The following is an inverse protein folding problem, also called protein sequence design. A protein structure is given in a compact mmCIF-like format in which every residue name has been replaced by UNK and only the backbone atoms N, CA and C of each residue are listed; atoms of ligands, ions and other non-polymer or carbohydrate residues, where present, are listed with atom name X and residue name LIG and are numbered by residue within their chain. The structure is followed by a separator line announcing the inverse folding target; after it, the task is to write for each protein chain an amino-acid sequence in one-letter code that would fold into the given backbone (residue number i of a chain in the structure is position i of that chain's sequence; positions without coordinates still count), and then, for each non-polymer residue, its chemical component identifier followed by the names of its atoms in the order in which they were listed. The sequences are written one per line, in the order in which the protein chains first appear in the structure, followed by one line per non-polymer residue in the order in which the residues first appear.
data_IF_089358630653
#
_entry.id   IF_089358630653
#
_cell.length_a   1.000
_cell.length_b   1.000
_cell.length_c   1.000
_cell.angle_alpha   90.00
_cell.angle_beta   90.00
_cell.angle_gamma   90.00
#
_symmetry.space_group_name_H-M   'P 1'
#
loop_
_entity.id
_entity.type
_entity.pdbx_description
1 polymer ?
#
# COMPACT_ATOMS: atom_id res chain seq x y z
N UNK A 1 -20.96 31.88 3.04
CA UNK A 1 -20.47 30.73 2.26
C UNK A 1 -19.75 30.49 3.29
N UNK A 2 -19.73 29.38 4.03
CA UNK A 2 -19.18 29.12 5.18
C UNK A 2 -18.32 27.61 4.94
N UNK A 3 -17.20 27.85 5.07
CA UNK A 3 -16.22 26.59 5.11
C UNK A 3 -16.72 25.53 6.06
N UNK A 4 -17.61 25.05 5.86
CA UNK A 4 -17.92 23.60 6.95
C UNK A 4 -17.36 22.30 6.85
N UNK A 5 -15.66 22.18 6.31
CA UNK A 5 -15.16 21.01 6.07
C UNK A 5 -13.76 20.64 7.16
N UNK A 6 -14.01 20.79 8.37
CA UNK A 6 -12.83 20.35 8.99
C UNK A 6 -12.73 20.54 10.58
N UNK A 7 -14.08 20.01 11.07
CA UNK A 7 -13.86 19.43 12.12
C UNK A 7 -14.41 17.97 12.69
N UNK A 8 -13.94 17.36 12.53
CA UNK A 8 -14.42 15.87 12.96
C UNK A 8 -12.98 15.39 13.79
N UNK A 9 -13.88 16.52 15.29
CA UNK A 9 -13.50 15.71 16.62
C UNK A 9 -14.51 14.49 17.04
N UNK A 10 -13.57 13.40 16.92
CA UNK A 10 -14.38 12.19 16.65
C UNK A 10 -13.53 10.85 17.38
N UNK A 11 -13.24 10.78 18.64
CA UNK A 11 -13.04 9.38 19.80
C UNK A 11 -13.09 8.44 18.34
N UNK A 12 -12.45 7.70 18.41
CA UNK A 12 -12.04 6.11 17.88
C UNK A 12 -11.43 6.17 16.57
N UNK A 13 -10.27 6.08 16.30
CA UNK A 13 -9.13 5.48 15.60
C UNK A 13 -9.04 6.01 13.85
N UNK A 14 -9.34 7.26 13.78
CA UNK A 14 -9.71 7.82 12.23
C UNK A 14 -8.24 8.20 11.79
N UNK A 15 -7.55 7.57 10.49
CA UNK A 15 -6.57 7.45 10.38
C UNK A 15 -6.41 8.43 9.68
N UNK A 16 -5.93 9.82 10.03
CA UNK A 16 -5.44 11.00 9.27
C UNK A 16 -4.83 10.77 7.94
N UNK A 17 -5.58 11.87 6.95
CA UNK A 17 -5.47 11.39 5.35
C UNK A 17 -5.31 13.07 4.84
N UNK A 18 -4.11 12.93 3.87
CA UNK A 18 -3.35 13.73 3.37
C UNK A 18 -3.87 14.05 2.04
N UNK A 19 -4.56 15.36 1.17
CA UNK A 19 -4.62 14.86 -0.28
C UNK A 19 -3.93 16.05 -1.28
N UNK A 20 -3.62 16.06 -2.30
CA UNK A 20 -3.20 16.89 -2.91
C UNK A 20 -4.09 17.19 -4.02
N UNK A 21 -4.85 18.67 -3.96
CA UNK A 21 -5.37 19.25 -5.15
C UNK A 21 -5.54 19.20 -6.18
N UNK A 22 -3.85 18.46 -6.70
CA UNK A 22 -3.56 19.22 -7.71
C UNK A 22 -3.48 17.90 -8.71
N UNK A 23 -3.11 17.00 -7.79
CA UNK A 23 -2.70 15.72 -8.64
C UNK A 23 -4.07 14.44 -8.12
N UNK A 24 -4.73 14.91 -7.48
CA UNK A 24 -5.74 14.49 -6.65
C UNK A 24 -5.47 12.80 -5.86
N UNK A 25 -4.26 12.95 -5.63
CA UNK A 25 -3.46 11.74 -4.68
C UNK A 25 -3.86 11.79 -3.17
N UNK A 26 -4.45 10.99 -2.81
CA UNK A 26 -4.31 11.03 -0.93
C UNK A 26 -3.12 10.09 -0.74
N UNK A 27 -2.70 10.52 0.77
CA UNK A 27 -2.11 9.65 1.56
C UNK A 27 -2.48 9.68 2.82
N UNK A 28 -1.56 8.89 3.25
CA UNK A 28 -2.33 8.28 5.18
C UNK A 28 -1.28 8.67 6.11
N UNK A 29 -1.03 9.81 6.81
CA UNK A 29 -0.18 10.48 7.10
C UNK A 29 0.29 10.22 8.84
N UNK A 30 -1.00 9.88 9.42
CA UNK A 30 -1.76 9.80 10.83
C UNK A 30 -0.95 8.60 11.08
N UNK A 31 -0.96 7.49 9.87
CA UNK A 31 -0.34 6.08 10.12
C UNK A 31 1.00 6.17 10.80
N UNK A 32 1.87 6.93 10.85
CA UNK A 32 2.95 7.68 10.90
C UNK A 32 3.67 8.25 11.34
N UNK A 33 2.55 9.33 11.71
CA UNK A 33 3.09 10.76 12.25
C UNK A 33 2.06 11.48 13.39
N UNK A 34 1.06 10.36 13.67
CA UNK A 34 0.04 10.68 15.20
C UNK A 34 0.75 11.44 16.20
N UNK A 35 0.29 12.01 17.32
CA UNK A 35 -0.22 12.17 18.25
C UNK A 35 0.76 11.53 19.59
N UNK A 36 1.06 10.82 19.10
CA UNK A 36 1.43 9.20 19.65
C UNK A 36 3.23 9.20 20.34
N UNK A 37 3.27 8.99 21.46
CA UNK A 37 4.70 9.23 22.06
C UNK A 37 5.65 8.05 21.32
N UNK A 38 6.98 8.93 21.43
CA UNK A 38 7.81 8.13 20.79
C UNK A 38 8.25 6.77 20.75
N UNK A 39 8.06 6.15 21.80
CA UNK A 39 7.97 4.64 22.37
C UNK A 39 6.84 3.79 21.48
N UNK A 40 5.36 4.49 21.67
CA UNK A 40 4.37 3.95 21.05
C UNK A 40 4.32 3.91 19.30
N UNK A 41 4.92 4.78 18.99
CA UNK A 41 5.33 5.40 17.83
C UNK A 41 6.33 4.02 17.00
N UNK A 42 7.59 3.91 17.55
CA UNK A 42 8.37 2.94 17.47
C UNK A 42 7.92 1.30 17.53
N UNK A 43 6.85 1.25 18.15
CA UNK A 43 5.96 -0.42 18.09
C UNK A 43 4.88 -0.01 17.19
N UNK A 44 4.75 0.95 16.51
CA UNK A 44 3.58 0.71 15.52
C UNK A 44 4.47 1.16 13.79
N UNK A 45 5.90 1.66 14.03
CA UNK A 45 6.05 2.12 12.72
C UNK A 45 6.43 0.83 11.79
N UNK A 46 5.68 1.00 10.42
CA UNK A 46 5.62 0.03 9.39
C UNK A 46 7.33 0.06 8.87
N UNK A 47 8.50 0.96 9.28
CA UNK A 47 9.39 1.34 9.00
C UNK A 47 10.46 1.14 9.46
N UNK A 48 9.91 0.64 10.98
CA UNK A 48 11.00 -0.13 12.20
C UNK A 48 11.46 -1.45 12.02
N UNK A 49 12.63 -1.69 12.80
CA UNK A 49 13.21 -3.06 12.37
C UNK A 49 14.39 -3.01 11.11
N UNK A 50 14.90 -4.09 11.59
CA UNK A 50 16.49 -3.93 10.44
C UNK A 50 15.85 -4.27 8.81
N UNK A 51 14.69 -4.19 8.35
CA UNK A 51 14.53 -4.68 7.13
C UNK A 51 13.29 -3.98 6.57
N UNK A 52 13.84 -3.25 5.60
CA UNK A 52 13.00 -2.27 4.96
C UNK A 52 12.71 -3.47 3.13
N UNK A 53 13.29 -4.49 3.51
CA UNK A 53 13.79 -5.33 1.68
C UNK A 53 12.58 -6.52 2.59
N UNK A 54 11.32 -6.54 2.26
CA UNK A 54 10.15 -7.72 1.78
C UNK A 54 11.37 -8.85 1.44
N UNK A 55 10.93 -9.91 1.57
CA UNK A 55 11.60 -10.90 1.13
C UNK A 55 10.64 -11.52 -0.41
N UNK A 56 11.05 -11.72 -1.39
CA UNK A 56 10.48 -11.99 -3.03
C UNK A 56 9.13 -12.66 -2.64
N UNK A 57 8.80 -13.86 -1.72
CA UNK A 57 8.35 -15.01 -1.74
C UNK A 57 7.31 -14.43 -0.51
N UNK A 58 7.67 -13.73 0.22
CA UNK A 58 6.46 -12.99 1.10
C UNK A 58 5.55 -12.03 0.23
N UNK A 59 6.24 -11.17 -0.82
CA UNK A 59 5.37 -10.32 -1.26
C UNK A 59 4.60 -10.61 -2.97
N UNK A 60 5.40 -11.65 -3.20
CA UNK A 60 4.30 -12.69 -4.10
C UNK A 60 2.71 -13.38 -3.23
N UNK A 61 3.03 -13.90 -1.82
CA UNK A 61 2.22 -14.31 -1.54
C UNK A 61 1.15 -13.20 -1.27
N UNK A 62 1.38 -12.05 -1.25
CA UNK A 62 0.18 -11.25 -0.78
C UNK A 62 -0.01 -10.13 -1.68
N UNK A 63 0.81 -9.75 -3.17
CA UNK A 63 0.79 -9.80 -4.06
C UNK A 63 -0.12 -10.28 -5.34
N UNK A 64 -1.41 -9.91 -5.68
CA UNK A 64 -1.87 -10.51 -7.08
C UNK A 64 -0.94 -10.34 -7.92
N UNK A 65 -0.17 -9.40 -8.26
CA UNK A 65 0.47 -9.43 -9.11
C UNK A 65 1.56 -9.85 -9.13
N UNK A 66 2.11 -10.48 -8.39
CA UNK A 66 2.91 -11.73 -8.68
C UNK A 66 2.41 -12.83 -8.82
N UNK A 67 1.43 -13.80 -8.91
CA UNK A 67 0.80 -14.24 -9.62
C UNK A 67 0.31 -14.35 -10.36
N UNK A 68 -0.51 -12.87 -10.84
CA UNK A 68 -1.13 -12.51 -12.59
C UNK A 68 -0.16 -12.89 -13.57
N UNK A 69 1.01 -12.37 -13.14
CA UNK A 69 2.60 -12.30 -13.94
C UNK A 69 2.89 -14.11 -14.17
N UNK A 70 2.80 -14.51 -13.26
CA UNK A 70 3.29 -16.18 -13.36
C UNK A 70 2.26 -17.21 -14.60
N UNK A 71 0.79 -16.54 -13.87
CA UNK A 71 -0.66 -17.20 -15.12
C UNK A 71 -0.06 -16.77 -16.36
N UNK A 72 0.08 -15.34 -16.53
CA UNK A 72 0.75 -14.70 -17.94
C UNK A 72 1.44 -15.03 -18.56
N UNK A 73 2.38 -16.00 -18.30
CA UNK A 73 3.68 -16.12 -18.40
C UNK A 73 3.25 -17.47 -19.20
N UNK A 74 2.64 -18.64 -18.48
CA UNK A 74 2.12 -19.55 -18.96
C UNK A 74 1.30 -19.75 -20.12
N UNK A 75 0.28 -18.39 -20.20
CA UNK A 75 -0.28 -18.27 -21.15
C UNK A 75 0.05 -17.77 -22.18
N UNK A 76 1.14 -17.20 -22.39
CA UNK A 76 1.76 -16.48 -23.44
C UNK A 76 2.92 -17.84 -23.69
N UNK A 77 3.62 -18.68 -22.87
CA UNK A 77 4.32 -19.95 -23.80
C UNK A 77 3.29 -20.56 -24.25
N UNK A 78 1.95 -21.43 -24.34
CA UNK A 78 1.06 -21.90 -24.91
C UNK A 78 0.47 -21.31 -25.93
N UNK A 79 0.42 -20.08 -25.83
CA UNK A 79 0.02 -19.32 -26.94
C UNK A 79 1.56 -19.12 -27.82
N UNK A 80 2.26 -19.21 -27.60
CA UNK A 80 3.58 -19.05 -28.55
C UNK A 80 3.82 -20.86 -29.40
N UNK A 81 3.28 -21.94 -28.45
CA UNK A 81 3.46 -22.94 -28.83
C UNK A 81 2.63 -23.48 -30.13
N UNK A 82 1.26 -22.94 -29.72
CA UNK A 82 0.01 -23.11 -30.85
C UNK A 82 0.52 -22.08 -32.21
N UNK A 83 0.72 -20.86 -32.04
CA UNK A 83 1.14 -19.83 -33.21
C UNK A 83 2.07 -19.94 -33.63
N UNK A 84 3.47 -20.61 -33.22
CA UNK A 84 4.81 -21.18 -33.89
C UNK A 84 5.34 -22.59 -33.72
N UNK A 85 4.68 -23.63 -32.71
CA UNK A 85 4.80 -24.79 -33.28
C UNK A 85 5.87 -25.36 -32.03
N UNK A 86 6.37 -24.55 -31.36
CA UNK A 86 7.87 -24.95 -30.55
C UNK A 86 7.21 -25.86 -29.32
#
# INVERSE_FOLDING_TARGET
MTDERDRSDGGDGAVEVEACGRCSMSTVVGAVNGDQDSEERAERDPFAGERIEVDESSFRQISPGGFLSDLKDRVDELGRRLSYGE
#
